data_IF_578394202115
#
_entry.id   IF_578394202115
#
_cell.length_a   1.000
_cell.length_b   1.000
_cell.length_c   1.000
_cell.angle_alpha   90.00
_cell.angle_beta   90.00
_cell.angle_gamma   90.00
#
_symmetry.space_group_name_H-M   'P 1'
#
loop_
_entity.id
_entity.type
_entity.pdbx_description
1 polymer ?
#
# COMPACT_ATOMS: atom_id res chain seq x y z
N UNK A 1 -6.60 23.88 16.23
CA UNK A 1 -6.71 22.79 15.15
C UNK A 1 -5.55 21.69 15.07
N UNK A 2 -6.10 20.59 15.72
CA UNK A 2 -5.56 19.08 15.66
C UNK A 2 -5.49 18.73 14.08
N UNK A 3 -4.00 18.76 13.63
CA UNK A 3 -3.95 18.37 12.44
C UNK A 3 -4.27 16.89 12.60
N UNK A 4 -5.05 16.48 11.82
CA UNK A 4 -5.59 14.36 11.24
C UNK A 4 -4.29 13.95 10.90
N UNK A 5 -3.07 14.77 10.20
CA UNK A 5 -1.99 14.36 9.59
C UNK A 5 -0.89 14.65 10.36
N UNK A 6 0.59 14.25 9.91
CA UNK A 6 1.87 14.29 10.19
C UNK A 6 2.95 14.10 8.85
N UNK A 7 3.79 14.79 8.51
CA UNK A 7 4.31 14.75 7.45
C UNK A 7 5.67 14.24 8.33
N UNK A 8 6.12 13.18 7.57
CA UNK A 8 7.32 12.41 8.10
C UNK A 8 8.69 12.28 7.15
N UNK A 9 9.72 12.23 7.43
CA UNK A 9 11.36 12.66 6.44
C UNK A 9 11.96 10.54 6.58
N UNK A 10 11.72 10.08 7.27
CA UNK A 10 12.10 8.57 8.07
C UNK A 10 11.57 8.00 7.91
N UNK A 11 11.52 6.80 7.16
CA UNK A 11 10.50 5.65 7.16
C UNK A 11 11.57 4.57 8.20
N UNK A 12 12.85 4.67 9.23
CA UNK A 12 12.81 3.93 9.69
C UNK A 12 12.62 4.31 11.24
N UNK A 13 12.67 5.66 11.32
CA UNK A 13 12.13 6.04 12.82
C UNK A 13 10.56 5.90 12.87
N UNK A 14 9.89 6.14 12.08
CA UNK A 14 8.19 6.44 11.57
C UNK A 14 8.00 4.23 12.07
N UNK A 15 8.39 3.59 11.67
CA UNK A 15 7.88 2.60 11.62
C UNK A 15 7.81 1.55 13.03
N UNK A 16 8.31 1.77 14.05
CA UNK A 16 8.02 1.36 15.54
C UNK A 16 6.12 1.96 15.87
N UNK A 17 5.85 2.82 15.47
CA UNK A 17 4.50 4.10 15.52
C UNK A 17 3.59 3.16 14.83
N UNK A 18 3.62 2.90 13.79
CA UNK A 18 2.66 2.52 12.65
C UNK A 18 1.85 0.86 12.94
N UNK A 19 0.48 1.11 12.80
CA UNK A 19 -1.03 0.26 13.06
C UNK A 19 -0.66 0.04 11.32
N UNK A 20 -0.49 0.20 10.37
CA UNK A 20 -0.61 0.04 9.16
C UNK A 20 0.70 0.69 8.20
N UNK A 21 0.97 0.13 7.46
CA UNK A 21 2.41 0.94 6.57
C UNK A 21 1.86 0.45 5.08
N UNK A 22 1.09 1.60 4.18
CA UNK A 22 0.71 1.63 3.09
C UNK A 22 1.87 2.24 2.40
N UNK A 23 2.40 1.22 1.24
CA UNK A 23 3.54 1.60 0.47
C UNK A 23 2.88 2.23 -0.80
N UNK A 24 3.43 3.53 -1.65
CA UNK A 24 3.69 3.52 -2.89
C UNK A 24 4.32 3.91 -3.77
N UNK A 25 4.76 3.60 -5.03
CA UNK A 25 6.00 3.92 -6.25
C UNK A 25 6.12 5.34 -5.81
N UNK A 26 7.69 5.53 -5.89
CA UNK A 26 8.12 7.10 -6.35
C UNK A 26 7.57 7.35 -7.45
N UNK A 27 6.74 8.20 -8.12
CA UNK A 27 6.43 8.64 -9.32
C UNK A 27 7.17 10.03 -10.06
N UNK A 28 8.33 9.05 -10.80
CA UNK A 28 9.11 9.67 -11.68
C UNK A 28 8.53 10.93 -12.57
N UNK A 29 7.28 10.77 -13.31
CA UNK A 29 6.57 11.85 -13.87
C UNK A 29 6.32 13.20 -12.75
N UNK A 30 6.53 13.01 -11.64
CA UNK A 30 5.82 14.38 -10.37
C UNK A 30 7.79 15.02 -10.54
N UNK A 31 8.73 14.69 -11.00
CA UNK A 31 9.85 15.40 -10.62
C UNK A 31 10.23 16.31 -11.69
N UNK A 32 10.52 17.35 -11.47
CA UNK A 32 11.08 18.54 -12.73
C UNK A 32 12.32 18.13 -12.74
N UNK A 33 13.40 17.05 -12.05
CA UNK A 33 14.55 17.03 -11.90
C UNK A 33 15.01 15.61 -11.95
N UNK A 34 15.52 14.95 -12.81
CA UNK A 34 16.12 13.26 -12.59
C UNK A 34 17.01 13.39 -11.50
N UNK A 35 17.64 14.08 -11.06
CA UNK A 35 18.52 13.73 -9.97
C UNK A 35 17.80 14.07 -8.78
N UNK A 36 16.72 14.81 -8.39
CA UNK A 36 16.05 14.33 -7.66
C UNK A 36 15.51 13.38 -6.95
N UNK A 37 14.97 12.94 -8.74
CA UNK A 37 14.18 11.81 -8.25
C UNK A 37 15.47 10.35 -8.19
N UNK A 38 15.83 10.48 -8.31
CA UNK A 38 17.25 9.68 -8.36
C UNK A 38 17.84 9.24 -6.79
N UNK A 39 17.81 10.28 -5.94
CA UNK A 39 18.11 10.39 -5.20
C UNK A 39 17.09 10.08 -4.06
N UNK A 40 15.82 10.69 -4.22
CA UNK A 40 14.65 9.61 -3.59
C UNK A 40 14.03 8.57 -3.53
N UNK A 41 14.49 7.55 -4.76
CA UNK A 41 14.36 6.57 -5.16
C UNK A 41 14.70 5.38 -4.34
N UNK A 42 15.63 5.66 -3.95
CA UNK A 42 16.45 4.57 -3.29
C UNK A 42 16.05 5.08 -1.49
N UNK A 43 15.73 6.15 -1.28
CA UNK A 43 15.81 6.46 -0.13
C UNK A 43 14.28 5.65 1.35
N UNK A 44 13.38 5.49 0.24
CA UNK A 44 11.77 4.81 0.81
C UNK A 44 11.53 3.22 -0.10
N UNK A 45 12.59 2.76 0.42
CA UNK A 45 12.83 0.97 -0.17
C UNK A 45 12.64 0.39 1.16
N UNK A 46 11.36 -0.59 1.32
CA UNK A 46 11.42 -1.45 2.31
C UNK A 46 12.05 -2.72 2.10
N UNK A 47 12.67 -3.13 3.04
CA UNK A 47 13.17 -4.50 3.07
C UNK A 47 13.23 -5.13 4.36
N UNK A 48 13.84 -6.51 4.04
CA UNK A 48 13.12 -7.35 5.74
C UNK A 48 13.79 -6.74 6.72
N UNK A 49 15.09 -6.18 6.49
CA UNK A 49 15.75 -6.04 7.64
C UNK A 49 14.95 -4.29 8.46
N UNK A 50 14.64 -3.71 7.46
CA UNK A 50 13.87 -2.21 8.43
C UNK A 50 12.92 -2.78 8.74
N UNK A 51 12.16 -3.71 7.79
CA UNK A 51 10.81 -4.36 8.58
C UNK A 51 10.57 -4.70 9.81
N UNK A 52 11.98 -5.13 10.56
CA UNK A 52 11.99 -5.71 11.70
C UNK A 52 11.63 -4.60 13.09
N UNK A 53 11.87 -3.00 12.62
CA UNK A 53 11.87 -2.13 13.62
C UNK A 53 10.22 -1.84 13.41
N UNK A 54 9.07 -2.39 13.07
CA UNK A 54 7.92 -2.39 12.65
C UNK A 54 7.17 -3.09 13.78
N UNK A 55 5.91 -3.10 14.17
CA UNK A 55 5.10 -4.35 14.93
C UNK A 55 4.71 -5.55 14.52
N UNK A 56 4.93 -6.35 14.93
CA UNK A 56 4.98 -7.92 14.39
C UNK A 56 3.63 -8.36 13.43
N UNK A 57 2.99 -7.38 13.96
CA UNK A 57 1.80 -7.64 13.51
C UNK A 57 1.27 -6.51 12.18
N UNK A 58 1.81 -5.15 12.13
CA UNK A 58 1.72 -4.29 10.68
C UNK A 58 1.31 -4.73 9.81
N UNK A 59 0.16 -4.69 9.07
CA UNK A 59 0.08 -4.72 7.31
C UNK A 59 0.95 -4.23 6.84
N UNK A 60 1.30 -4.71 5.77
CA UNK A 60 2.08 -4.17 4.71
C UNK A 60 1.01 -4.13 3.58
N UNK A 61 0.50 -2.86 2.59
CA UNK A 61 -0.49 -2.75 1.78
C UNK A 61 0.31 -1.51 0.72
N UNK A 62 0.49 -2.03 -0.79
CA UNK A 62 0.88 -1.33 -1.94
C UNK A 62 -0.15 -1.47 -2.89
N UNK A 63 -0.59 -0.91 -3.73
CA UNK A 63 -1.58 -1.03 -4.77
C UNK A 63 -1.24 -1.84 -5.81
N UNK A 64 0.36 -2.37 -6.61
CA UNK A 64 0.59 -2.83 -7.25
C UNK A 64 0.36 -2.64 -8.47
N UNK A 65 1.41 -2.39 -9.23
CA UNK A 65 3.04 -3.03 -9.50
C UNK A 65 3.92 -1.99 -8.49
N UNK A 66 4.74 -3.10 -8.35
CA UNK A 66 5.80 -2.74 -7.61
C UNK A 66 6.61 -2.39 -8.62
N UNK A 67 7.92 -1.12 -8.45
CA UNK A 67 9.20 -1.35 -8.54
C UNK A 67 10.08 -1.64 -7.70
N UNK A 68 10.94 -0.87 -7.30
CA UNK A 68 11.53 -1.07 -6.22
C UNK A 68 11.71 -1.26 -4.61
N UNK A 69 10.18 -0.04 -4.68
CA UNK A 69 9.95 0.25 -3.13
C UNK A 69 9.47 -0.82 -2.03
N UNK A 70 9.46 -1.90 -2.47
CA UNK A 70 9.26 -3.07 -1.96
C UNK A 70 10.09 -4.13 -2.40
N UNK A 71 11.08 -4.54 -1.32
CA UNK A 71 11.87 -5.87 -1.59
C UNK A 71 11.82 -6.68 -1.80
N UNK A 72 11.83 -8.05 -2.39
CA UNK A 72 11.46 -9.00 -2.90
C UNK A 72 11.28 -9.97 -1.58
N UNK A 73 12.28 -9.68 -0.99
CA UNK A 73 12.43 -10.48 0.38
C UNK A 73 11.32 -10.63 1.79
N UNK A 74 10.77 -9.22 1.25
CA UNK A 74 9.34 -8.90 2.29
C UNK A 74 8.36 -9.81 2.14
N UNK A 75 8.10 -10.63 0.37
CA UNK A 75 6.99 -11.15 0.29
C UNK A 75 6.72 -12.33 0.98
N UNK A 76 7.67 -13.11 1.72
CA UNK A 76 7.85 -14.14 2.50
C UNK A 76 6.75 -13.55 3.55
N UNK A 77 7.25 -12.30 4.38
CA UNK A 77 6.40 -12.05 5.59
C UNK A 77 4.85 -12.34 5.57
N UNK A 78 4.83 -13.00 7.04
CA UNK A 78 3.23 -12.81 7.01
C UNK A 78 2.55 -11.03 7.45
N UNK A 79 3.56 -9.90 7.14
CA UNK A 79 3.11 -9.07 6.75
C UNK A 79 2.69 -8.27 5.45
N UNK A 80 3.00 -8.98 4.73
CA UNK A 80 3.16 -8.72 3.56
C UNK A 80 1.73 -8.88 2.81
N UNK A 81 0.65 -8.37 3.46
CA UNK A 81 -0.72 -8.15 2.76
C UNK A 81 -1.26 -7.45 1.25
N UNK A 82 -0.41 -6.91 0.70
CA UNK A 82 -0.14 -6.23 -0.56
C UNK A 82 -0.74 -7.02 -1.53
N UNK A 83 -0.31 -8.31 -1.49
CA UNK A 83 -1.20 -9.81 -2.61
C UNK A 83 -2.49 -9.90 -2.50
N UNK A 84 -2.70 -10.24 -1.23
CA UNK A 84 -4.48 -10.22 -0.89
C UNK A 84 -5.09 -8.73 -1.21
N UNK A 85 -4.90 -8.04 -0.82
CA UNK A 85 -5.25 -6.67 -1.15
C UNK A 85 -5.34 -6.22 -2.62
N UNK A 86 -4.78 -6.66 -3.68
CA UNK A 86 -5.16 -6.47 -5.07
C UNK A 86 -6.21 -7.39 -5.22
N UNK A 87 -6.19 -8.62 -4.65
CA UNK A 87 -7.26 -9.47 -5.19
C UNK A 87 -8.36 -9.06 -4.68
N UNK A 88 -8.84 -8.71 -3.41
CA UNK A 88 -9.83 -8.23 -2.65
C UNK A 88 -10.18 -6.67 -3.09
N UNK A 89 -9.15 -5.72 -4.07
CA UNK A 89 -9.49 -4.85 -4.67
C UNK A 89 -10.23 -5.13 -6.23
N UNK A 90 -10.23 -5.68 -6.53
CA UNK A 90 -11.17 -6.82 -8.09
C UNK A 90 -12.40 -6.84 -7.55
N UNK A 91 -12.85 -7.38 -5.98
CA UNK A 91 -13.95 -8.00 -5.59
C UNK A 91 -14.73 -6.86 -5.48
N UNK A 92 -14.09 -5.99 -4.62
CA UNK A 92 -14.50 -3.93 -4.50
C UNK A 92 -15.11 -3.45 -5.76
N UNK A 93 -14.13 -3.55 -6.13
CA UNK A 93 -14.41 -3.11 -7.39
C UNK A 93 -16.02 -3.27 -8.20
N UNK A 94 -15.73 -4.89 -8.58
CA UNK A 94 -17.02 -5.40 -8.93
C UNK A 94 -18.41 -5.66 -8.42
N UNK A 95 -18.64 -5.32 -6.73
CA UNK A 95 -19.29 -4.82 -6.06
C UNK A 95 -19.61 -3.34 -5.94
N UNK A 96 -19.17 -2.68 -6.13
CA UNK A 96 -19.32 -0.97 -6.52
C UNK A 96 -19.63 -1.38 -8.01
N UNK A 97 -19.43 -1.70 -8.80
CA UNK A 97 -20.14 -1.01 -10.24
C UNK A 97 -21.78 -2.09 -9.78
N UNK A 98 -21.59 -2.87 -9.65
CA UNK A 98 -22.90 -3.55 -9.39
C UNK A 98 -23.84 -2.91 -8.16
N UNK A 99 -23.15 -2.42 -7.73
CA UNK A 99 -23.94 -1.18 -6.43
C UNK A 99 -24.45 -0.22 -7.50
N UNK A 100 -23.85 0.75 -8.28
CA UNK A 100 -23.69 2.11 -8.99
C UNK A 100 -25.15 1.67 -9.80
N UNK A 101 -24.83 0.45 -10.08
CA UNK A 101 -25.60 -0.18 -11.61
C UNK A 101 -26.73 -0.79 -11.26
N UNK A 102 -27.14 -0.38 -10.19
CA UNK A 102 -27.74 -1.14 -8.92
C UNK A 102 -28.49 -2.79 -9.53
N UNK A 103 -27.39 -3.55 -9.91
CA UNK A 103 -27.92 -5.22 -10.42
C UNK A 103 -28.06 -5.54 -9.38
N UNK A 104 -28.68 -6.90 -9.28
CA UNK A 104 -28.73 -7.98 -8.75
C UNK A 104 -27.73 -9.19 -8.62
N UNK A 105 -27.30 -9.58 -7.24
CA UNK A 105 -25.89 -10.61 -7.16
C UNK A 105 -26.90 -11.87 -7.88
N UNK A 106 -26.26 -12.57 -9.22
CA UNK A 106 -26.90 -13.47 -9.84
C UNK A 106 -26.83 -14.84 -9.24
N UNK A 107 -26.15 -14.98 -8.07
CA UNK A 107 -25.66 -16.40 -7.26
C UNK A 107 -26.93 -16.22 -5.93
N UNK A 108 -27.25 -14.89 -5.71
CA UNK A 108 -28.66 -14.86 -4.11
C UNK A 108 -29.80 -13.77 -4.92
N UNK A 109 -29.54 -13.36 -6.09
CA UNK A 109 -30.61 -12.70 -6.33
C UNK A 109 -31.01 -11.34 -5.66
N UNK A 110 -30.05 -10.96 -4.64
CA UNK A 110 -30.04 -9.81 -3.73
C UNK A 110 -29.72 -8.82 -4.29
N UNK A 111 -30.07 -7.45 -4.04
CA UNK A 111 -28.75 -6.19 -4.18
C UNK A 111 -27.54 -6.65 -3.56
N UNK A 112 -26.66 -5.99 -4.44
CA UNK A 112 -24.96 -5.90 -3.74
C UNK A 112 -24.98 -4.95 -2.37
N UNK A 113 -25.56 -3.81 -2.35
CA UNK A 113 -25.60 -3.35 -1.16
C UNK A 113 -26.82 -2.24 -1.07
#
# INVERSE_FOLDING_TARGET
NKSVYKEVRSLEDTLPELDVLYMTRVQRERFFNEDDYIRLKDTYILNKEKLQLAPADMPVLHPLPRVDEISTDVDTDKRAAYFEQVQNGKYIRMALIMSLLELTDPLTGKKVL
#
